data_IF_181648027398
#
_entry.id   IF_181648027398
#
_cell.length_a   1.000
_cell.length_b   1.000
_cell.length_c   1.000
_cell.angle_alpha   90.00
_cell.angle_beta   90.00
_cell.angle_gamma   90.00
#
_symmetry.space_group_name_H-M   'P 1'
#
loop_
_entity.id
_entity.type
_entity.pdbx_description
1 polymer ?
#
# COMPACT_ATOMS: atom_id res chain seq x y z
N UNK A 1 -68.64 3.01 3.13
CA UNK A 1 -67.70 1.87 3.32
C UNK A 1 -66.40 2.56 2.85
N UNK A 2 -64.97 2.28 4.36
CA UNK A 2 -64.08 3.01 3.84
C UNK A 2 -62.88 2.04 4.12
N UNK A 3 -61.92 1.54 2.81
CA UNK A 3 -61.30 0.33 2.62
C UNK A 3 -60.59 0.69 3.39
N UNK A 4 -60.31 0.68 4.71
CA UNK A 4 -58.32 0.76 5.16
C UNK A 4 -57.28 -0.24 4.74
N UNK A 5 -56.36 0.49 3.83
CA UNK A 5 -55.28 0.16 3.07
C UNK A 5 -54.03 -0.27 4.42
N UNK A 6 -54.04 -1.35 5.00
CA UNK A 6 -53.03 -1.87 5.49
C UNK A 6 -51.73 -2.13 4.83
N UNK A 7 -50.84 -1.60 5.05
CA UNK A 7 -49.64 -1.75 4.75
C UNK A 7 -48.92 -2.70 5.32
N UNK A 8 -47.87 -3.62 4.35
CA UNK A 8 -47.34 -5.21 4.81
C UNK A 8 -46.26 -4.46 5.78
N UNK A 9 -46.00 -5.01 7.11
CA UNK A 9 -44.85 -4.49 8.18
C UNK A 9 -43.95 -4.91 7.62
N UNK A 10 -43.09 -5.52 6.17
CA UNK A 10 -42.13 -5.81 5.68
C UNK A 10 -41.74 -4.94 5.45
N UNK A 11 -42.29 -3.18 5.07
CA UNK A 11 -41.87 -1.99 4.04
C UNK A 11 -40.63 -1.75 5.86
N UNK A 12 -40.83 -1.89 6.71
CA UNK A 12 -40.45 -0.98 8.02
C UNK A 12 -39.08 -2.03 8.23
N UNK A 13 -38.91 -3.16 7.89
CA UNK A 13 -37.62 -4.07 8.32
C UNK A 13 -36.58 -3.48 7.40
N UNK A 14 -36.87 -3.26 6.51
CA UNK A 14 -35.92 -2.94 5.08
C UNK A 14 -35.18 -1.92 5.44
N UNK A 15 -35.97 -0.83 6.08
CA UNK A 15 -34.81 0.47 6.48
C UNK A 15 -34.14 0.89 7.40
N UNK A 16 -34.29 -0.61 8.37
CA UNK A 16 -33.27 -0.83 9.24
C UNK A 16 -32.06 -1.43 8.59
N UNK A 17 -31.65 -1.64 7.92
CA UNK A 17 -30.88 -3.35 7.31
C UNK A 17 -29.85 -1.55 6.69
N UNK A 18 -30.26 -0.76 6.55
CA UNK A 18 -29.08 0.46 5.47
C UNK A 18 -28.52 1.49 6.34
N UNK A 19 -28.31 0.99 7.51
CA UNK A 19 -27.37 2.23 8.83
C UNK A 19 -26.25 1.14 8.82
N UNK A 20 -25.37 1.74 7.35
CA UNK A 20 -24.16 1.40 7.55
C UNK A 20 -23.44 2.05 8.42
N UNK A 21 -23.09 1.72 10.23
CA UNK A 21 -22.06 1.84 10.57
C UNK A 21 -20.80 2.73 10.02
N UNK A 22 -20.75 4.19 9.80
CA UNK A 22 -19.53 5.08 8.89
C UNK A 22 -18.44 4.38 10.45
N UNK A 23 -18.02 3.88 10.28
CA UNK A 23 -16.81 3.59 11.12
C UNK A 23 -15.49 4.44 10.58
N UNK A 24 -15.75 5.86 11.16
CA UNK A 24 -14.91 6.91 10.86
C UNK A 24 -13.18 6.16 11.13
N UNK A 25 -12.74 5.07 11.00
CA UNK A 25 -11.00 4.83 11.21
C UNK A 25 -10.35 5.53 10.59
N UNK A 26 -9.15 6.23 10.89
CA UNK A 26 -7.99 6.57 10.72
C UNK A 26 -7.11 5.45 9.81
N UNK A 27 -6.83 5.51 8.18
CA UNK A 27 -6.43 4.34 7.11
C UNK A 27 -5.09 4.82 6.79
N UNK A 28 -3.92 4.59 6.98
CA UNK A 28 -3.11 4.85 6.67
C UNK A 28 -2.86 4.27 5.46
N UNK A 29 -1.97 5.46 4.17
CA UNK A 29 -1.72 4.85 3.35
C UNK A 29 -0.72 5.05 2.64
N UNK A 30 0.12 4.17 2.52
CA UNK A 30 -0.39 2.88 1.87
C UNK A 30 -0.35 2.27 3.43
N UNK A 31 -0.99 0.71 2.85
CA UNK A 31 -1.28 0.00 4.17
C UNK A 31 -0.08 -1.45 4.65
N UNK A 32 0.55 -1.18 3.54
CA UNK A 32 1.98 -2.38 3.19
C UNK A 32 3.26 -1.31 3.32
N UNK A 33 4.19 -1.27 4.09
CA UNK A 33 5.32 -0.80 4.08
C UNK A 33 6.81 -1.99 3.66
N UNK A 34 6.96 -1.63 3.16
CA UNK A 34 8.32 -2.49 3.05
C UNK A 34 9.65 -2.04 3.84
N UNK A 35 10.19 -3.18 4.93
CA UNK A 35 10.88 -2.96 5.56
C UNK A 35 12.49 -2.55 5.03
N UNK A 36 13.69 -1.66 5.50
CA UNK A 36 14.51 -1.26 4.82
C UNK A 36 14.58 -0.30 3.61
N UNK A 37 13.13 0.27 3.86
CA UNK A 37 12.64 1.70 2.97
C UNK A 37 12.35 2.65 4.13
N UNK A 38 12.57 3.84 3.05
CA UNK A 38 11.89 5.05 3.67
C UNK A 38 10.50 5.34 2.65
N UNK A 39 9.26 5.31 3.66
CA UNK A 39 8.17 5.58 2.72
C UNK A 39 7.02 6.62 2.88
N UNK A 40 6.51 7.77 2.15
CA UNK A 40 5.73 8.65 2.47
C UNK A 40 3.59 8.00 2.79
N UNK A 41 3.96 8.10 3.97
CA UNK A 41 2.27 7.75 4.98
C UNK A 41 1.81 8.81 4.45
N UNK A 42 0.03 8.47 3.51
CA UNK A 42 -0.98 9.66 4.54
C UNK A 42 -2.21 8.95 5.52
N UNK A 43 -2.41 9.58 6.62
CA UNK A 43 -3.86 9.77 7.28
C UNK A 43 -4.49 10.62 6.79
N UNK A 44 -5.71 10.00 6.47
CA UNK A 44 -7.19 10.88 6.29
C UNK A 44 -8.18 10.75 8.30
N UNK A 45 -7.68 12.11 8.55
CA UNK A 45 -8.13 11.92 9.92
C UNK A 45 -9.60 12.82 9.75
N UNK A 46 -10.52 11.76 9.94
CA UNK A 46 -11.90 12.86 10.25
C UNK A 46 -12.35 13.82 11.55
N UNK A 47 -13.38 14.45 11.61
CA UNK A 47 -13.57 15.15 13.06
C UNK A 47 -15.01 14.61 12.98
N UNK A 48 -15.15 13.65 14.18
CA UNK A 48 -16.10 13.33 14.34
C UNK A 48 -17.05 14.21 15.39
N UNK A 49 -16.20 14.67 16.29
CA UNK A 49 -16.63 15.32 17.33
C UNK A 49 -17.43 16.66 16.75
N UNK A 50 -18.13 17.17 17.50
CA UNK A 50 -19.11 18.81 17.43
C UNK A 50 -17.94 19.97 17.54
N UNK A 51 -16.44 19.80 18.14
CA UNK A 51 -16.26 20.56 18.38
C UNK A 51 -14.85 20.46 17.72
N UNK A 52 -14.56 21.86 16.72
CA UNK A 52 -13.77 22.00 15.68
C UNK A 52 -11.91 20.93 16.14
N UNK A 53 -11.50 20.51 15.32
CA UNK A 53 -10.18 19.75 16.07
C UNK A 53 -9.32 20.66 15.70
N UNK A 54 -8.08 20.89 16.53
CA UNK A 54 -7.12 21.94 16.43
C UNK A 54 -5.81 21.50 16.65
N UNK A 55 -5.68 19.62 16.37
CA UNK A 55 -4.57 19.60 16.18
C UNK A 55 -4.47 17.97 16.26
N UNK A 56 -3.36 16.78 15.62
CA UNK A 56 -3.52 15.92 15.28
C UNK A 56 -2.35 15.07 15.54
N UNK A 57 -1.71 14.35 16.56
CA UNK A 57 -0.43 13.54 16.37
C UNK A 57 -0.44 12.25 16.25
N UNK A 58 0.66 11.66 15.59
CA UNK A 58 1.04 10.20 14.92
C UNK A 58 1.96 9.63 15.86
N UNK A 59 1.69 8.18 16.34
CA UNK A 59 3.34 7.89 16.76
C UNK A 59 3.75 6.89 16.43
N UNK A 60 4.22 6.63 15.90
CA UNK A 60 5.22 5.53 15.72
C UNK A 60 5.86 4.46 16.58
N UNK A 61 5.81 3.08 16.60
CA UNK A 61 6.40 2.22 17.40
C UNK A 61 8.39 2.31 17.24
N UNK A 62 8.93 1.89 18.17
CA UNK A 62 9.93 1.91 18.03
C UNK A 62 11.32 1.39 16.72
N UNK A 63 10.23 0.66 16.15
CA UNK A 63 10.74 0.15 14.58
C UNK A 63 10.96 0.98 13.49
N UNK A 64 10.24 1.93 13.89
CA UNK A 64 9.88 2.98 12.89
C UNK A 64 10.71 4.73 13.39
N UNK A 65 10.97 5.01 12.59
CA UNK A 65 11.83 6.19 12.03
C UNK A 65 10.73 7.42 11.71
N UNK A 66 10.51 8.40 12.19
CA UNK A 66 9.81 9.79 11.44
C UNK A 66 11.16 10.64 10.74
N UNK A 67 11.34 10.16 9.29
CA UNK A 67 12.39 11.34 8.32
C UNK A 67 11.34 12.69 8.92
N UNK A 68 10.35 12.67 7.97
CA UNK A 68 9.77 13.77 8.04
C UNK A 68 8.24 13.88 8.37
N UNK A 69 7.80 15.14 8.72
CA UNK A 69 6.45 15.69 8.98
C UNK A 69 5.88 16.67 7.79
N UNK A 70 5.11 16.23 6.59
CA UNK A 70 4.25 17.43 5.77
C UNK A 70 4.23 18.11 6.49
N UNK A 71 4.06 19.45 5.61
CA UNK A 71 3.10 20.68 6.19
C UNK A 71 2.02 20.54 5.58
N UNK A 72 1.00 20.78 6.16
CA UNK A 72 -0.26 20.82 5.48
C UNK A 72 -0.48 22.13 5.66
N UNK A 73 -1.94 22.50 4.80
CA UNK A 73 -2.45 23.92 4.78
C UNK A 73 -3.12 24.17 6.14
N UNK A 74 -2.46 25.57 6.51
CA UNK A 74 -3.25 25.98 7.70
C UNK A 74 -3.13 24.92 8.71
N UNK A 75 -1.61 23.87 9.01
CA UNK A 75 -1.48 23.33 9.64
C UNK A 75 0.34 23.65 9.80
N UNK A 76 0.55 23.70 11.33
CA UNK A 76 2.33 23.64 11.31
C UNK A 76 2.40 22.35 11.96
N UNK A 77 3.31 22.07 11.58
CA UNK A 77 3.83 20.39 11.47
C UNK A 77 5.36 20.26 12.21
N UNK A 78 5.67 19.64 13.46
CA UNK A 78 6.65 19.52 14.03
C UNK A 78 6.37 18.03 14.71
N UNK A 79 8.09 17.89 14.83
CA UNK A 79 8.42 16.22 15.23
C UNK A 79 9.27 16.31 16.44
N UNK A 80 9.17 15.31 17.17
CA UNK A 80 9.45 14.93 18.87
C UNK A 80 9.56 13.67 19.03
N UNK A 81 10.78 12.67 18.29
CA UNK A 81 11.30 11.90 18.71
C UNK A 81 10.62 10.39 17.64
N UNK A 82 9.82 9.99 18.27
CA UNK A 82 8.69 9.30 17.40
C UNK A 82 7.39 10.04 17.12
N UNK A 83 7.25 10.66 17.52
CA UNK A 83 6.06 11.64 17.00
C UNK A 83 5.94 12.52 16.35
N UNK A 84 5.33 12.90 15.09
CA UNK A 84 4.95 13.95 14.99
C UNK A 84 3.54 14.44 15.05
N UNK A 85 3.56 15.81 14.87
CA UNK A 85 2.42 16.19 15.63
C UNK A 85 2.13 17.88 14.63
N UNK A 86 0.65 18.25 14.04
CA UNK A 86 0.29 19.14 13.59
C UNK A 86 -0.40 19.90 13.94
N UNK A 87 -0.60 21.29 13.96
CA UNK A 87 -1.17 22.02 14.98
C UNK A 87 -1.49 23.16 14.16
N UNK A 88 -3.20 23.47 13.86
CA UNK A 88 -4.18 24.50 13.47
C UNK A 88 -5.06 24.37 12.98
N UNK A 89 -5.95 24.22 12.03
CA UNK A 89 -6.99 24.51 11.44
C UNK A 89 -7.75 25.40 12.04
N UNK A 90 -8.87 25.65 12.67
CA UNK A 90 -10.07 24.70 13.00
C UNK A 90 -10.21 23.30 11.36
N UNK A 91 -10.20 21.96 12.19
CA UNK A 91 -10.86 21.06 11.36
C UNK A 91 -12.42 21.15 11.64
N UNK A 92 -13.05 21.51 11.23
CA UNK A 92 -14.62 21.48 11.33
C UNK A 92 -15.49 20.40 11.43
N UNK A 93 -16.60 20.00 12.14
CA UNK A 93 -17.19 18.69 12.17
C UNK A 93 -17.72 18.37 11.09
N UNK A 94 -17.26 16.88 10.89
CA UNK A 94 -17.93 16.01 9.69
C UNK A 94 -16.94 16.30 8.17
N UNK A 95 -15.80 16.87 8.65
CA UNK A 95 -14.74 17.37 7.88
C UNK A 95 -13.76 16.07 8.13
N UNK A 96 -12.66 15.91 7.08
CA UNK A 96 -11.48 15.10 6.89
C UNK A 96 -10.46 16.35 6.69
N UNK A 97 -9.12 15.64 7.16
CA UNK A 97 -8.19 16.53 6.55
C UNK A 97 -6.84 15.16 6.22
N UNK A 98 -6.11 15.41 5.50
CA UNK A 98 -4.79 14.71 5.39
C UNK A 98 -3.49 15.25 5.37
N UNK A 99 -3.12 13.83 6.75
CA UNK A 99 -1.64 14.43 6.73
C UNK A 99 -0.68 13.29 6.66
N UNK A 100 0.25 14.11 5.65
CA UNK A 100 1.98 13.07 5.39
C UNK A 100 2.88 13.23 6.01
N UNK A 101 3.54 12.11 6.58
CA UNK A 101 4.81 11.58 7.48
C UNK A 101 5.43 11.16 6.04
N UNK A 102 6.92 10.80 6.54
CA UNK A 102 8.18 9.84 5.53
C UNK A 102 8.89 9.20 6.48
N UNK A 103 7.87 7.59 6.46
CA UNK A 103 8.81 6.80 7.94
C UNK A 103 10.02 6.23 7.46
N UNK A 104 11.09 5.57 8.01
CA UNK A 104 12.06 5.09 7.48
C UNK A 104 11.76 3.22 8.50
N UNK A 105 11.62 1.84 8.03
CA UNK A 105 11.00 0.94 8.87
C UNK A 105 11.89 0.03 9.20
N UNK A 106 12.15 -0.35 10.17
CA UNK A 106 13.27 -1.51 10.42
C UNK A 106 12.53 -2.30 10.94
N UNK A 107 11.46 -2.34 11.07
CA UNK A 107 10.45 -3.45 11.79
C UNK A 107 10.29 -4.78 11.17
N UNK A 108 10.67 -5.82 11.73
CA UNK A 108 10.48 -7.12 10.60
C UNK A 108 8.86 -7.26 10.25
N UNK A 109 9.06 -8.20 9.05
CA UNK A 109 7.32 -8.56 7.97
C UNK A 109 6.36 -8.93 9.19
N UNK A 110 5.21 -8.34 9.27
CA UNK A 110 4.18 -8.97 10.38
C UNK A 110 3.08 -7.03 10.67
N UNK A 111 2.24 -7.32 11.00
CA UNK A 111 1.01 -6.34 11.86
C UNK A 111 1.57 -5.33 12.32
N UNK A 112 1.48 -4.04 12.02
CA UNK A 112 1.97 -2.97 12.99
C UNK A 112 0.59 -2.36 13.52
N UNK A 113 0.55 -2.19 14.24
CA UNK A 113 -0.43 -0.44 14.98
C UNK A 113 0.41 0.90 15.22
N UNK A 114 0.20 1.75 14.54
CA UNK A 114 0.36 3.39 14.87
C UNK A 114 -0.98 3.68 15.56
N UNK A 115 -0.53 5.02 16.74
CA UNK A 115 -1.53 6.05 17.53
C UNK A 115 -1.57 7.33 16.49
N UNK A 116 -2.92 7.29 16.29
CA UNK A 116 -3.20 8.84 15.55
C UNK A 116 -3.87 9.24 16.58
N UNK A 117 -3.79 10.38 17.10
CA UNK A 117 -4.66 10.88 18.21
C UNK A 117 -4.94 12.98 17.65
N UNK A 118 -6.17 12.73 18.14
CA UNK A 118 -7.21 14.04 17.70
C UNK A 118 -6.76 14.71 19.18
N UNK A 119 -6.76 16.31 19.00
CA UNK A 119 -6.35 17.25 20.08
C UNK A 119 -7.65 18.20 19.70
N UNK A 120 -8.40 18.79 21.15
CA UNK A 120 -9.32 19.50 20.98
C UNK A 120 -9.02 20.79 22.01
N UNK A 121 -9.86 21.90 21.99
CA UNK A 121 -8.98 23.25 22.71
C UNK A 121 -9.72 23.27 24.12
N UNK A 122 -10.64 22.38 23.86
CA UNK A 122 -11.42 21.53 25.14
C UNK A 122 -10.15 20.84 26.56
N UNK A 123 -9.12 20.43 25.76
CA UNK A 123 -8.07 19.70 26.09
C UNK A 123 -8.46 18.06 26.09
N UNK A 124 -9.82 17.77 25.31
CA UNK A 124 -9.98 16.53 24.85
C UNK A 124 -9.29 15.93 23.82
N UNK A 125 -9.32 14.67 23.79
CA UNK A 125 -8.47 13.54 23.06
C UNK A 125 -9.32 12.65 22.36
N UNK A 126 -8.93 12.14 21.46
CA UNK A 126 -9.29 10.96 20.69
C UNK A 126 -8.53 10.09 19.87
N UNK A 127 -8.12 8.74 20.27
CA UNK A 127 -7.43 8.12 20.16
C UNK A 127 -7.61 6.71 19.16
N UNK A 128 -7.12 6.45 18.00
CA UNK A 128 -7.35 6.24 16.50
C UNK A 128 -5.91 4.97 16.73
N UNK A 129 -6.49 3.64 16.68
CA UNK A 129 -5.57 2.79 16.21
C UNK A 129 -5.25 2.87 14.42
N UNK A 130 -4.70 2.66 14.24
CA UNK A 130 -4.03 2.97 12.81
C UNK A 130 -3.03 1.45 12.35
N UNK A 131 -3.94 0.93 11.65
CA UNK A 131 -3.28 -0.68 11.45
C UNK A 131 -2.66 -0.77 10.17
N UNK A 132 -1.34 -1.09 9.59
CA UNK A 132 -0.78 -1.33 8.91
C UNK A 132 0.47 -3.03 8.52
N UNK A 133 0.59 -3.27 7.34
CA UNK A 133 1.66 -4.62 7.61
C UNK A 133 3.12 -4.15 7.38
N UNK A 134 3.96 -4.20 7.85
CA UNK A 134 5.40 -4.51 7.29
C UNK A 134 4.94 -5.98 6.12
N UNK A 135 5.90 -5.52 4.99
CA UNK A 135 6.33 -6.49 3.77
C UNK A 135 7.81 -6.85 3.68
N UNK A 136 8.55 -7.88 3.53
CA UNK A 136 9.81 -7.44 3.53
C UNK A 136 10.04 -6.64 2.10
N UNK A 137 11.36 -6.20 2.37
CA UNK A 137 11.64 -4.55 1.55
C UNK A 137 12.08 -5.40 0.13
N UNK A 138 12.44 -4.52 -0.73
CA UNK A 138 13.33 -4.87 -2.00
C UNK A 138 14.22 -5.98 -1.81
N UNK A 139 14.37 -7.14 -1.90
CA UNK A 139 15.56 -7.85 -2.01
C UNK A 139 16.38 -7.56 -2.75
N UNK A 140 17.48 -6.82 -2.76
CA UNK A 140 18.46 -6.62 -3.64
C UNK A 140 18.48 -8.10 -4.62
N UNK A 141 17.66 -7.78 -5.77
CA UNK A 141 17.96 -9.41 -6.59
C UNK A 141 19.31 -9.17 -6.78
N UNK A 142 20.16 -10.11 -5.67
CA UNK A 142 21.12 -10.51 -6.18
C UNK A 142 21.59 -10.40 -7.97
N UNK A 143 22.13 -10.13 -8.36
CA UNK A 143 22.20 -10.04 -10.03
C UNK A 143 22.42 -11.59 -10.31
N UNK A 144 21.71 -12.47 -9.85
CA UNK A 144 21.37 -13.69 -10.58
C UNK A 144 22.05 -13.98 -12.26
N UNK A 145 23.35 -14.13 -12.07
CA UNK A 145 24.24 -13.85 -13.29
C UNK A 145 23.39 -15.05 -14.07
N UNK A 146 22.22 -14.63 -15.11
CA UNK A 146 21.78 -15.71 -16.04
C UNK A 146 22.91 -16.81 -16.34
N UNK A 147 22.94 -17.65 -16.57
CA UNK A 147 23.92 -18.87 -16.37
C UNK A 147 23.73 -19.04 -17.85
N UNK A 148 24.57 -18.19 -18.68
CA UNK A 148 24.27 -18.25 -20.14
C UNK A 148 24.91 -19.73 -20.41
N UNK A 149 26.04 -20.21 -19.65
CA UNK A 149 26.22 -21.47 -20.09
C UNK A 149 25.43 -23.34 -21.08
N UNK A 150 23.83 -22.51 -20.38
CA UNK A 150 22.96 -23.42 -20.92
C UNK A 150 22.02 -22.63 -22.27
N UNK A 151 21.95 -21.65 -22.53
CA UNK A 151 21.99 -21.11 -23.87
C UNK A 151 23.44 -21.22 -24.50
N UNK A 152 24.49 -21.43 -24.36
CA UNK A 152 25.58 -21.66 -25.27
C UNK A 152 25.56 -22.81 -25.20
N UNK A 153 24.69 -23.79 -24.81
CA UNK A 153 25.05 -24.97 -25.10
C UNK A 153 23.64 -25.76 -26.30
N UNK A 154 22.74 -25.04 -25.80
CA UNK A 154 21.35 -24.95 -26.89
C UNK A 154 22.17 -24.13 -28.68
N UNK A 155 22.55 -23.26 -28.50
CA UNK A 155 23.41 -22.99 -29.55
C UNK A 155 24.24 -23.45 -30.49
N UNK A 156 24.91 -24.13 -29.58
CA UNK A 156 26.18 -25.66 -29.95
C UNK A 156 25.48 -26.30 -30.62
N UNK A 157 24.20 -27.37 -30.22
CA UNK A 157 23.61 -27.93 -30.29
C UNK A 157 22.60 -27.75 -31.90
N UNK A 158 22.91 -26.75 -31.93
CA UNK A 158 22.06 -26.42 -32.75
C UNK A 158 22.69 -26.00 -34.14
N UNK A 159 24.18 -25.20 -34.10
CA UNK A 159 24.92 -25.19 -35.21
C UNK A 159 25.04 -26.58 -35.51
N UNK A 160 25.59 -27.59 -35.13
CA UNK A 160 26.26 -28.88 -35.25
C UNK A 160 25.07 -29.70 -35.60
N UNK A 161 23.62 -29.69 -35.46
CA UNK A 161 22.25 -30.23 -36.14
C UNK A 161 22.23 -29.61 -37.79
N UNK A 162 22.41 -28.15 -37.57
CA UNK A 162 22.95 -27.73 -38.93
C UNK A 162 23.61 -28.13 -40.02
N UNK A 163 24.91 -28.27 -39.70
CA UNK A 163 25.68 -28.26 -40.65
C UNK A 163 26.10 -29.90 -41.26
N UNK A 164 25.64 -30.78 -39.85
CA UNK A 164 25.26 -32.21 -40.02
C UNK A 164 24.01 -32.39 -41.39
N UNK A 165 23.04 -31.57 -40.97
CA UNK A 165 21.90 -31.52 -42.40
C UNK A 165 22.91 -30.97 -43.92
N UNK A 166 23.42 -29.96 -43.57
CA UNK A 166 24.15 -29.60 -44.83
C UNK A 166 25.09 -30.27 -45.66
N UNK A 167 26.07 -31.05 -44.79
CA UNK A 167 26.83 -31.96 -44.92
C UNK A 167 25.88 -33.19 -45.87
N UNK A 168 24.61 -33.79 -45.42
CA UNK A 168 23.73 -34.87 -45.91
C UNK A 168 23.29 -34.70 -47.07
N UNK A 169 22.99 -33.30 -47.09
CA UNK A 169 22.44 -32.32 -48.33
C UNK A 169 23.60 -32.61 -49.65
N UNK A 170 25.06 -32.60 -49.60
CA UNK A 170 25.69 -32.31 -49.98
C UNK A 170 26.17 -33.76 -50.80
N UNK A 171 26.42 -34.65 -49.87
CA UNK A 171 26.34 -36.37 -49.97
C UNK A 171 25.27 -36.77 -50.66
N UNK A 172 24.12 -36.45 -50.83
CA UNK A 172 23.25 -36.53 -51.77
C UNK A 172 23.13 -36.14 -53.61
N UNK A 173 23.33 -35.12 -53.60
CA UNK A 173 24.10 -34.26 -54.43
C UNK A 173 25.15 -34.84 -55.31
N UNK A 174 26.03 -35.61 -54.58
CA UNK A 174 27.39 -36.05 -55.45
C UNK A 174 27.19 -37.38 -55.71
N UNK A 175 25.91 -38.17 -55.63
CA UNK A 175 25.75 -39.51 -56.18
C UNK A 175 25.04 -39.41 -57.57
N UNK A 176 24.05 -38.39 -58.09
CA UNK A 176 24.05 -38.40 -59.11
C UNK A 176 24.81 -38.16 -60.35
N UNK A 177 25.57 -39.50 -60.67
CA UNK A 177 26.53 -39.44 -62.37
C UNK A 177 25.44 -39.72 -63.23
N UNK A 178 25.09 -39.23 -64.44
CA UNK A 178 24.33 -39.86 -65.20
C UNK A 178 24.95 -41.05 -66.45
N UNK A 179 24.48 -41.51 -66.26
CA UNK A 179 24.98 -42.72 -67.16
C UNK A 179 24.10 -42.62 -68.58
N UNK A 180 25.02 -42.38 -69.33
CA UNK A 180 24.94 -42.13 -70.73
C UNK A 180 24.37 -43.83 -71.30
#
# INVERSE_FOLDING_TARGET
MRFARRLPPVALVAALVAASTASAHVVPVPQFLPTGAVTTMSFAVPNERPEPMSGVTVSVPADFRIVRAHPTAGWTATLDGPTATWRGGPLAHLTVETFRLDVDVSAPPGPVTLTTRELYPSGATVDWPATLTVVPGPQDEESGSVDWSWIAAIVGVGVIFIAGLAVLAWRRKAVTVPTR
#
